data_IF_213387412644
#
_entry.id   IF_213387412644
#
_cell.length_a   1.000
_cell.length_b   1.000
_cell.length_c   1.000
_cell.angle_alpha   90.00
_cell.angle_beta   90.00
_cell.angle_gamma   90.00
#
_symmetry.space_group_name_H-M   'P 1'
#
loop_
_entity.id
_entity.type
_entity.pdbx_description
1 polymer ?
#
# COMPACT_ATOMS: atom_id res chain seq x y z
N UNK A 1 10.09 6.60 12.87
CA UNK A 1 8.80 6.04 13.64
C UNK A 1 7.86 5.58 12.50
N UNK A 2 6.79 6.64 11.86
CA UNK A 2 6.29 6.54 10.58
C UNK A 2 6.87 5.16 9.76
N UNK A 3 8.36 4.87 9.51
CA UNK A 3 8.74 4.07 8.61
C UNK A 3 8.95 2.23 9.18
N UNK A 4 8.21 2.41 10.41
CA UNK A 4 8.34 1.17 10.81
C UNK A 4 6.59 0.71 10.99
N UNK A 5 5.99 1.49 10.14
CA UNK A 5 4.64 1.26 10.00
C UNK A 5 3.27 1.67 11.06
N UNK A 6 3.99 2.32 12.21
CA UNK A 6 3.32 3.26 13.63
C UNK A 6 2.94 4.46 12.64
N UNK A 7 1.30 4.73 12.97
CA UNK A 7 0.76 5.91 13.14
C UNK A 7 1.54 6.81 13.93
N UNK A 8 1.93 7.66 14.26
CA UNK A 8 2.48 9.06 14.57
C UNK A 8 1.32 10.18 14.95
N UNK A 9 0.78 10.62 15.74
CA UNK A 9 -0.03 12.14 15.95
C UNK A 9 0.90 12.98 16.68
N UNK A 10 1.01 14.36 16.57
CA UNK A 10 1.45 15.22 16.90
C UNK A 10 0.38 15.62 18.11
N UNK A 11 0.28 15.93 19.50
CA UNK A 11 -0.21 16.50 19.99
C UNK A 11 0.46 17.94 20.76
N UNK A 12 -0.73 18.84 19.84
CA UNK A 12 -0.46 20.24 20.31
C UNK A 12 -1.17 21.00 20.99
N UNK A 13 -1.23 22.01 22.54
CA UNK A 13 -2.16 22.62 23.33
C UNK A 13 -2.06 23.91 23.47
N UNK A 14 -3.04 24.84 23.52
CA UNK A 14 -3.18 25.98 23.69
C UNK A 14 -4.13 26.20 24.90
N UNK A 15 -4.35 27.26 26.33
CA UNK A 15 -4.72 27.12 27.12
C UNK A 15 -4.84 28.70 26.63
N UNK A 16 -6.90 28.82 26.74
CA UNK A 16 -7.36 29.59 26.48
C UNK A 16 -8.02 30.53 27.74
N UNK A 17 -7.66 30.28 28.89
CA UNK A 17 -8.43 31.05 30.53
C UNK A 17 -9.66 30.23 30.28
N UNK A 18 -10.42 31.14 31.40
CA UNK A 18 -11.95 31.09 31.27
C UNK A 18 -12.52 32.41 30.29
N UNK A 19 -13.67 30.92 29.66
CA UNK A 19 -14.22 31.78 28.48
C UNK A 19 -15.98 32.05 28.71
N UNK A 20 -16.82 32.82 28.27
CA UNK A 20 -17.93 32.49 28.84
C UNK A 20 -18.60 31.53 27.21
N UNK A 21 -19.58 31.22 27.08
CA UNK A 21 -20.07 30.16 26.11
C UNK A 21 -19.97 30.97 24.84
N UNK A 22 -20.64 32.51 25.31
CA UNK A 22 -20.79 33.24 23.95
C UNK A 22 -19.41 33.52 23.03
N UNK A 23 -18.39 33.64 23.51
CA UNK A 23 -16.92 34.11 22.97
C UNK A 23 -16.25 32.63 22.81
N UNK A 24 -16.74 31.55 23.33
CA UNK A 24 -16.85 30.17 22.46
C UNK A 24 -16.99 30.11 21.16
N UNK A 25 -18.05 30.55 21.09
CA UNK A 25 -18.96 30.25 19.83
C UNK A 25 -18.71 31.20 18.30
N UNK A 26 -17.86 32.36 18.44
CA UNK A 26 -17.23 33.11 17.84
C UNK A 26 -16.03 33.31 17.58
N UNK A 27 -15.56 32.22 18.19
CA UNK A 27 -13.90 31.84 18.06
C UNK A 27 -13.96 31.21 16.37
N UNK A 28 -12.92 31.43 15.93
CA UNK A 28 -12.50 31.00 14.55
C UNK A 28 -11.73 29.80 14.52
N UNK A 29 -11.83 28.66 13.91
CA UNK A 29 -10.85 27.80 13.93
C UNK A 29 -9.05 28.42 13.90
N UNK A 30 -8.92 29.29 12.89
CA UNK A 30 -7.26 29.38 12.47
C UNK A 30 -6.76 30.24 13.61
N UNK A 31 -7.74 30.84 14.94
CA UNK A 31 -6.73 31.40 15.60
C UNK A 31 -6.82 30.42 17.04
N UNK A 32 -7.85 29.25 17.07
CA UNK A 32 -7.38 28.53 18.16
C UNK A 32 -5.94 27.30 17.86
N UNK A 33 -6.07 27.23 16.14
CA UNK A 33 -5.20 26.14 15.88
C UNK A 33 -3.85 27.11 15.45
N UNK A 34 -3.50 28.18 16.24
CA UNK A 34 -2.15 28.55 16.16
C UNK A 34 -1.52 28.37 17.06
N UNK A 35 0.17 29.17 17.55
CA UNK A 35 0.79 29.01 18.64
C UNK A 35 0.66 27.87 19.84
N UNK A 36 0.45 26.71 19.19
CA UNK A 36 0.06 25.65 20.19
C UNK A 36 1.39 25.29 20.69
N UNK A 37 1.60 24.58 22.17
CA UNK A 37 2.44 24.09 23.10
C UNK A 37 2.51 23.01 22.71
N UNK A 38 3.87 22.51 22.28
CA UNK A 38 4.11 21.09 21.54
C UNK A 38 3.69 20.50 23.10
N UNK A 39 2.79 19.19 23.13
CA UNK A 39 2.61 18.79 24.30
C UNK A 39 3.41 16.93 24.26
N UNK A 40 3.63 16.34 22.71
CA UNK A 40 4.02 15.61 22.66
C UNK A 40 3.88 14.39 21.28
N UNK A 41 4.18 13.01 21.13
CA UNK A 41 3.66 12.48 20.28
C UNK A 41 3.09 11.05 21.07
N UNK A 42 1.63 10.10 20.28
CA UNK A 42 1.47 9.57 20.15
C UNK A 42 1.85 8.48 19.13
N UNK A 43 1.88 7.36 19.93
CA UNK A 43 2.84 6.10 18.30
C UNK A 43 1.49 5.13 18.74
N UNK A 44 0.86 4.80 17.78
CA UNK A 44 -0.06 3.37 17.51
C UNK A 44 0.22 2.44 15.99
N UNK A 45 0.74 1.29 17.07
CA UNK A 45 1.06 0.61 16.43
C UNK A 45 -0.31 -0.77 16.38
N UNK A 46 -0.20 -1.31 15.39
CA UNK A 46 -1.00 -2.49 14.84
C UNK A 46 0.24 -3.81 15.26
N UNK A 47 0.14 -4.55 15.87
CA UNK A 47 1.23 -5.92 16.14
C UNK A 47 0.92 -6.63 15.29
N UNK A 48 1.86 -7.12 14.39
CA UNK A 48 1.38 -8.82 14.04
C UNK A 48 1.16 -9.73 14.74
N UNK A 49 -0.14 -10.80 14.44
CA UNK A 49 0.17 -11.38 15.34
C UNK A 49 0.88 -12.87 15.15
N UNK A 50 1.42 -13.57 16.58
CA UNK A 50 2.48 -14.01 17.15
C UNK A 50 2.62 -15.23 15.92
N UNK A 51 1.88 -15.68 15.59
CA UNK A 51 1.74 -17.08 14.59
C UNK A 51 1.81 -16.88 13.32
N UNK A 52 1.81 -15.46 12.95
CA UNK A 52 1.63 -15.11 11.72
C UNK A 52 2.89 -15.24 10.50
N UNK A 53 3.81 -15.11 11.01
CA UNK A 53 5.39 -15.14 11.09
C UNK A 53 5.44 -16.86 10.89
N UNK A 54 5.36 -17.81 11.48
CA UNK A 54 5.73 -18.92 10.93
C UNK A 54 4.58 -19.35 9.80
N UNK A 55 3.47 -19.16 10.47
CA UNK A 55 2.23 -19.73 9.06
C UNK A 55 2.72 -19.00 7.83
N UNK A 56 3.04 -17.86 7.52
CA UNK A 56 3.59 -17.64 5.96
C UNK A 56 4.96 -18.66 5.56
N UNK A 57 5.62 -18.71 6.50
CA UNK A 57 6.95 -19.29 6.18
C UNK A 57 6.38 -20.84 5.77
N UNK A 58 5.64 -21.32 6.54
CA UNK A 58 5.72 -22.87 6.10
C UNK A 58 4.42 -22.98 4.65
N UNK A 59 3.97 -21.90 4.29
CA UNK A 59 3.29 -21.92 3.51
C UNK A 59 4.43 -21.45 2.02
N UNK A 60 5.21 -20.47 2.11
CA UNK A 60 6.75 -20.45 1.42
C UNK A 60 7.39 -21.86 1.60
N UNK A 61 7.57 -22.48 2.38
CA UNK A 61 8.42 -23.69 2.31
C UNK A 61 8.05 -24.97 1.25
N UNK A 62 6.37 -24.46 1.58
CA UNK A 62 5.38 -25.52 0.56
C UNK A 62 5.44 -25.42 -0.72
N UNK A 63 6.51 -24.53 -1.49
CA UNK A 63 6.15 -23.62 -2.78
C UNK A 63 4.81 -22.65 -3.31
N UNK A 64 4.38 -22.77 -2.19
CA UNK A 64 3.09 -21.68 -3.04
C UNK A 64 3.60 -19.97 -2.49
N UNK A 65 3.10 -19.70 -3.93
CA UNK A 65 3.40 -18.04 -4.09
C UNK A 65 2.50 -16.87 -2.87
N UNK A 66 2.82 -15.99 -1.74
CA UNK A 66 2.21 -15.52 -1.27
C UNK A 66 2.28 -13.96 -1.76
N UNK A 67 0.66 -13.31 -1.80
CA UNK A 67 1.19 -11.94 -1.86
C UNK A 67 0.46 -11.41 -1.26
N UNK A 68 0.31 -10.39 -0.61
CA UNK A 68 -0.73 -9.25 0.05
C UNK A 68 -1.38 -8.67 -0.23
N UNK A 69 -2.74 -8.18 -0.13
CA UNK A 69 -3.61 -7.44 -0.70
C UNK A 69 -4.41 -6.88 0.42
N UNK A 70 -3.84 -5.47 0.61
CA UNK A 70 -4.37 -4.66 1.79
C UNK A 70 -4.52 -3.03 1.49
N UNK A 71 -5.47 -2.04 2.14
CA UNK A 71 -6.32 -1.21 2.16
C UNK A 71 -5.42 -0.47 2.33
N UNK A 72 -4.64 -0.65 3.53
CA UNK A 72 -3.57 0.35 3.92
C UNK A 72 -2.53 0.97 3.38
N UNK A 73 -1.49 1.93 3.61
CA UNK A 73 -0.85 2.81 2.98
C UNK A 73 0.44 2.22 2.10
N UNK A 74 0.76 2.19 1.04
CA UNK A 74 1.95 1.65 0.83
C UNK A 74 2.84 1.04 1.88
N UNK A 75 3.52 2.61 2.42
CA UNK A 75 4.79 2.50 3.34
C UNK A 75 4.38 1.20 4.41
N UNK A 76 3.25 1.17 4.92
CA UNK A 76 2.76 0.64 6.12
C UNK A 76 2.89 -1.07 5.87
N UNK A 77 2.30 -0.97 4.21
CA UNK A 77 1.91 -2.42 3.72
C UNK A 77 3.40 -3.17 3.46
N UNK A 78 4.42 -2.03 2.71
CA UNK A 78 5.58 -2.58 2.68
C UNK A 78 6.61 -3.31 3.75
N UNK A 79 6.15 -2.47 4.54
CA UNK A 79 6.88 -2.80 6.09
C UNK A 79 6.49 -3.97 6.59
N UNK A 80 5.13 -4.64 6.53
CA UNK A 80 4.47 -5.15 7.47
C UNK A 80 5.36 -6.84 6.67
N UNK A 81 5.27 -6.18 5.17
CA UNK A 81 5.61 -7.41 4.15
C UNK A 81 6.92 -7.71 4.43
N UNK A 82 7.57 -7.11 4.74
CA UNK A 82 8.85 -7.05 4.18
C UNK A 82 9.52 -7.73 6.39
N UNK A 83 8.42 -7.29 6.95
CA UNK A 83 8.71 -7.79 8.64
C UNK A 83 8.12 -9.57 8.51
N UNK A 84 7.43 -10.22 7.32
CA UNK A 84 6.71 -11.04 7.07
C UNK A 84 7.76 -11.90 6.35
N UNK A 85 8.73 -11.30 5.67
CA UNK A 85 9.61 -11.75 4.73
C UNK A 85 8.61 -12.25 3.52
N UNK A 86 7.37 -11.81 3.08
CA UNK A 86 6.81 -12.11 1.72
C UNK A 86 7.58 -10.98 1.19
N UNK A 87 8.94 -10.07 1.30
CA UNK A 87 9.84 -9.35 0.30
C UNK A 87 10.93 -9.26 1.31
N UNK A 88 11.90 -9.60 0.24
CA UNK A 88 13.53 -9.80 0.54
C UNK A 88 14.06 -9.36 -0.01
N UNK A 89 13.99 -8.47 -1.11
CA UNK A 89 14.38 -7.36 -1.83
C UNK A 89 14.15 -5.99 -1.75
N UNK A 90 14.67 -5.17 -2.22
CA UNK A 90 14.59 -3.17 -2.28
C UNK A 90 12.86 -3.66 -2.53
N UNK A 91 12.25 -2.60 -2.24
CA UNK A 91 10.38 -2.80 -2.66
C UNK A 91 10.04 -1.59 -3.21
N UNK A 92 9.84 -1.62 -4.56
CA UNK A 92 9.54 -0.87 -5.41
C UNK A 92 8.13 -0.53 -5.39
N UNK A 93 7.17 0.96 -5.44
CA UNK A 93 5.94 1.36 -5.39
C UNK A 93 5.88 2.01 -6.87
N UNK A 94 5.02 1.39 -7.27
CA UNK A 94 4.50 2.04 -8.67
C UNK A 94 3.69 3.64 -8.55
N UNK A 95 4.17 4.38 -8.51
CA UNK A 95 3.79 5.93 -8.63
C UNK A 95 3.20 6.36 -9.53
N UNK A 96 2.37 7.68 -9.69
CA UNK A 96 2.45 9.00 -10.91
C UNK A 96 2.96 9.82 -10.04
N UNK A 97 4.06 10.17 -11.52
CA UNK A 97 4.83 11.34 -11.25
C UNK A 97 4.25 12.39 -11.93
N UNK A 98 3.84 13.73 -10.84
CA UNK A 98 2.79 14.88 -11.87
C UNK A 98 2.23 15.62 -10.71
N UNK A 99 2.39 16.85 -10.10
CA UNK A 99 1.66 17.39 -9.54
C UNK A 99 0.05 17.98 -10.09
N UNK A 100 -0.67 18.11 -9.86
CA UNK A 100 -2.17 18.58 -10.13
C UNK A 100 -2.31 19.60 -11.32
N UNK A 101 -1.38 20.35 -12.07
CA UNK A 101 -1.02 21.19 -13.19
C UNK A 101 -0.69 20.79 -14.22
N UNK A 102 -1.80 19.80 -14.93
CA UNK A 102 -2.09 19.74 -16.26
C UNK A 102 -0.92 18.89 -16.80
N UNK A 103 0.19 18.27 -16.58
CA UNK A 103 0.92 17.37 -17.38
C UNK A 103 0.59 16.25 -17.17
N UNK A 104 0.49 15.48 -18.75
CA UNK A 104 0.48 13.75 -18.56
C UNK A 104 1.17 13.16 -17.15
N UNK A 105 0.24 12.48 -16.24
CA UNK A 105 0.42 11.68 -15.17
C UNK A 105 1.63 10.49 -15.71
N UNK A 106 2.85 10.84 -15.38
CA UNK A 106 4.07 10.00 -15.79
C UNK A 106 4.29 9.19 -14.92
N UNK A 107 4.06 7.53 -15.12
CA UNK A 107 4.02 6.35 -14.10
C UNK A 107 5.56 6.07 -14.07
N UNK A 108 6.14 6.13 -12.80
CA UNK A 108 7.41 5.58 -12.71
C UNK A 108 6.79 4.51 -11.21
N UNK A 109 8.56 3.50 -11.26
CA UNK A 109 8.99 2.98 -9.94
C UNK A 109 10.38 3.52 -9.30
N UNK A 110 9.09 4.06 -7.92
CA UNK A 110 10.07 4.33 -6.96
C UNK A 110 10.28 3.88 -5.74
N UNK A 111 10.99 3.78 -5.05
CA UNK A 111 12.20 2.76 -3.73
C UNK A 111 11.05 3.83 -2.67
N UNK A 112 10.93 3.20 -1.33
CA UNK A 112 10.54 3.64 -0.26
C UNK A 112 11.32 5.27 0.12
N UNK A 113 12.21 4.78 0.24
CA UNK A 113 13.73 5.68 0.62
C UNK A 113 13.51 6.79 -0.53
N UNK A 114 13.09 7.05 -1.96
CA UNK A 114 12.87 7.68 -2.49
C UNK A 114 14.43 7.78 -3.59
N UNK A 115 15.26 7.34 -3.11
CA UNK A 115 16.63 7.29 -3.81
C UNK A 115 16.96 6.53 -4.78
N UNK A 116 15.91 5.50 -5.67
CA UNK A 116 15.58 4.97 -6.73
C UNK A 116 14.12 4.69 -7.48
N UNK A 117 14.76 5.94 -8.68
CA UNK A 117 13.53 5.94 -9.91
C UNK A 117 13.87 5.09 -10.63
N UNK A 118 12.52 4.50 -11.11
CA UNK A 118 13.09 3.72 -12.26
C UNK A 118 11.52 4.02 -13.69
N UNK A 119 11.73 3.85 -14.75
CA UNK A 119 10.55 4.54 -15.88
C UNK A 119 9.54 3.14 -15.81
N UNK A 120 8.20 3.04 -15.82
CA UNK A 120 7.19 2.03 -15.74
C UNK A 120 7.57 0.92 -16.59
N UNK A 121 8.90 0.84 -17.81
CA UNK A 121 8.97 -0.18 -18.64
C UNK A 121 10.24 0.03 -18.54
N UNK A 122 11.23 -0.06 -17.74
CA UNK A 122 13.06 -0.17 -17.56
C UNK A 122 13.21 -0.87 -18.51
N UNK A 123 14.94 -0.63 -18.95
CA UNK A 123 15.33 -1.35 -20.32
C UNK A 123 15.73 -2.99 -19.41
N UNK A 124 15.10 -4.02 -20.50
CA UNK A 124 15.20 -5.02 -19.47
C UNK A 124 13.85 -6.18 -19.42
N UNK A 125 12.98 -4.73 -19.33
CA UNK A 125 11.22 -5.21 -19.24
C UNK A 125 11.26 -6.01 -17.68
N UNK A 126 9.97 -6.45 -17.48
CA UNK A 126 9.37 -7.08 -16.56
C UNK A 126 10.75 -7.90 -15.89
N UNK A 127 10.96 -9.07 -16.63
CA UNK A 127 12.12 -9.79 -15.90
C UNK A 127 13.28 -9.23 -15.32
N UNK A 128 14.07 -7.93 -15.73
CA UNK A 128 15.22 -7.23 -14.88
C UNK A 128 14.28 -6.82 -13.45
N UNK A 129 12.89 -6.33 -13.60
CA UNK A 129 12.57 -5.79 -12.69
C UNK A 129 12.31 -6.93 -11.12
N UNK A 130 11.90 -8.11 -11.53
CA UNK A 130 11.47 -9.25 -11.09
C UNK A 130 12.83 -9.73 -10.75
N UNK A 131 14.21 -9.98 -11.16
CA UNK A 131 15.14 -10.29 -10.44
C UNK A 131 15.86 -9.61 -9.75
N UNK A 132 15.83 -8.12 -9.64
CA UNK A 132 16.56 -7.44 -9.03
C UNK A 132 15.69 -6.54 -7.85
N UNK A 133 14.37 -6.51 -7.88
CA UNK A 133 13.36 -5.61 -7.28
C UNK A 133 12.14 -6.48 -6.58
N UNK A 134 11.55 -6.42 -5.40
CA UNK A 134 9.89 -6.78 -5.37
C UNK A 134 9.25 -5.70 -5.38
N UNK A 135 8.41 -5.99 -6.00
CA UNK A 135 7.14 -4.75 -6.34
C UNK A 135 5.76 -4.92 -5.59
N UNK A 136 5.44 -2.98 -5.13
CA UNK A 136 4.38 -2.69 -4.79
C UNK A 136 3.68 -2.15 -5.89
N UNK A 137 2.08 -2.69 -6.56
CA UNK A 137 1.02 -1.69 -6.86
C UNK A 137 -0.27 -0.80 -5.65
N UNK A 138 -0.48 0.45 -6.14
CA UNK A 138 -1.45 0.69 -5.19
C UNK A 138 -2.98 0.89 -6.17
N UNK A 139 -4.14 1.14 -5.49
CA UNK A 139 -5.48 1.12 -6.00
C UNK A 139 -5.12 2.04 -6.87
N UNK A 140 -4.85 2.85 -6.92
CA UNK A 140 -4.09 4.08 -7.96
C UNK A 140 -3.47 3.78 -9.59
N UNK A 141 -3.27 2.96 -9.77
CA UNK A 141 -2.33 2.10 -10.44
C UNK A 141 -3.06 1.43 -11.51
N UNK A 142 -4.13 0.65 -10.86
CA UNK A 142 -5.08 -0.08 -11.31
C UNK A 142 -5.72 -0.17 -12.98
N UNK A 143 -5.96 1.33 -13.26
CA UNK A 143 -6.72 1.78 -14.41
C UNK A 143 -5.18 1.24 -15.45
N UNK A 144 -4.11 1.73 -15.26
CA UNK A 144 -3.09 1.73 -15.91
C UNK A 144 -2.90 0.34 -16.60
N UNK A 145 -2.74 -0.63 -15.28
CA UNK A 145 -2.47 -2.21 -15.26
C UNK A 145 -3.59 -3.21 -16.44
N UNK A 146 -4.68 -2.18 -16.36
CA UNK A 146 -6.02 -2.61 -16.73
C UNK A 146 -6.29 -1.79 -18.36
N UNK A 147 -5.11 -1.15 -19.13
CA UNK A 147 -4.99 -0.37 -20.29
C UNK A 147 -4.92 -1.42 -21.41
N UNK A 148 -5.83 -0.96 -22.26
CA UNK A 148 -5.59 -2.15 -23.61
C UNK A 148 -4.52 -1.32 -24.30
N UNK A 149 -3.83 -0.56 -24.02
CA UNK A 149 -2.57 0.14 -24.73
C UNK A 149 -1.23 -1.00 -25.03
N UNK A 150 -0.77 0.20 -26.30
CA UNK A 150 0.86 -0.81 -26.05
C UNK A 150 1.22 -1.51 -25.44
N UNK A 151 1.52 -0.81 -24.06
CA UNK A 151 2.16 -1.27 -23.23
C UNK A 151 1.70 -2.91 -22.30
N UNK A 152 0.33 -2.88 -22.63
CA UNK A 152 -0.55 -3.83 -22.59
C UNK A 152 -0.08 -5.10 -21.70
N UNK A 153 0.37 -5.93 -22.89
CA UNK A 153 1.18 -7.27 -23.05
C UNK A 153 2.49 -6.87 -21.83
N UNK A 154 3.36 -6.08 -21.58
CA UNK A 154 3.76 -5.94 -20.84
C UNK A 154 3.80 -5.70 -19.22
N UNK A 155 2.39 -4.83 -18.66
CA UNK A 155 1.74 -4.65 -17.72
C UNK A 155 1.36 -5.97 -17.18
N UNK A 156 0.38 -6.80 -18.23
CA UNK A 156 -0.09 -8.32 -17.58
C UNK A 156 1.22 -9.29 -17.30
N UNK A 157 2.11 -9.14 -17.52
CA UNK A 157 3.49 -9.58 -17.37
C UNK A 157 3.35 -9.14 -15.38
N UNK A 158 3.13 -7.91 -15.05
CA UNK A 158 3.52 -7.53 -13.52
C UNK A 158 2.28 -8.33 -12.52
N UNK A 159 1.20 -8.40 -12.68
CA UNK A 159 0.38 -9.41 -12.16
C UNK A 159 1.07 -10.74 -11.26
N UNK A 160 1.97 -11.66 -12.14
CA UNK A 160 2.19 -12.87 -11.18
C UNK A 160 3.64 -12.03 -10.28
N UNK A 161 4.08 -11.14 -10.77
CA UNK A 161 5.22 -10.85 -10.52
C UNK A 161 5.07 -9.94 -8.94
N UNK A 162 4.06 -8.86 -8.58
CA UNK A 162 3.79 -7.89 -7.33
C UNK A 162 3.66 -8.65 -6.47
N UNK A 163 4.38 -8.49 -4.89
CA UNK A 163 4.20 -8.68 -4.17
C UNK A 163 3.37 -8.35 -2.79
N UNK A 164 2.91 -6.91 -3.12
CA UNK A 164 2.25 -6.14 -2.25
C UNK A 164 1.32 -5.35 -3.01
N UNK A 165 -0.11 -5.47 -2.93
CA UNK A 165 -0.48 -4.48 -3.34
C UNK A 165 -1.76 -3.44 -1.99
N UNK A 166 -1.61 -2.32 -2.40
CA UNK A 166 -1.78 -1.58 -1.10
C UNK A 166 -2.58 -0.34 -1.43
N UNK A 167 -3.58 0.47 -0.45
CA UNK A 167 -4.57 1.14 -0.23
C UNK A 167 -5.51 0.56 -2.07
N UNK A 168 -5.43 -0.76 -1.92
CA UNK A 168 -6.90 -1.22 -2.21
C UNK A 168 -8.28 -1.13 -2.01
N UNK A 169 -9.03 -1.45 -3.36
CA UNK A 169 -10.63 -0.57 -2.83
C UNK A 169 -10.92 -2.42 -3.12
N UNK A 170 -12.19 -2.73 -2.27
CA UNK A 170 -12.64 -4.22 -2.00
C UNK A 170 -12.50 -5.10 -3.56
N UNK A 171 -13.66 -4.14 -4.50
CA UNK A 171 -13.74 -4.56 -5.99
C UNK A 171 -12.46 -4.59 -6.49
N UNK A 172 -11.10 -4.27 -6.51
CA UNK A 172 -9.84 -4.23 -6.71
C UNK A 172 -8.84 -5.56 -6.10
N UNK A 173 -9.75 -5.96 -4.79
CA UNK A 173 -8.87 -7.09 -4.18
C UNK A 173 -9.78 -8.24 -5.00
N UNK A 174 -10.91 -8.39 -5.65
CA UNK A 174 -11.43 -9.32 -5.96
C UNK A 174 -11.21 -9.34 -7.42
N UNK A 175 -10.62 -8.17 -8.39
CA UNK A 175 -9.87 -8.39 -9.27
C UNK A 175 -8.56 -8.81 -9.68
N UNK A 176 -7.70 -8.63 -8.34
CA UNK A 176 -6.24 -9.67 -8.54
C UNK A 176 -6.85 -11.22 -8.70
N UNK A 177 -7.34 -11.56 -7.33
CA UNK A 177 -7.77 -12.92 -7.22
C UNK A 177 -8.43 -13.20 -8.76
N UNK A 178 -9.41 -12.84 -8.92
CA UNK A 178 -10.11 -13.42 -10.74
C UNK A 178 -9.01 -13.02 -11.86
N UNK A 179 -7.98 -12.23 -12.01
CA UNK A 179 -7.44 -11.90 -12.15
C UNK A 179 -6.02 -12.64 -12.85
N UNK A 180 -5.76 -13.42 -11.62
CA UNK A 180 -4.35 -14.49 -11.38
C UNK A 180 -5.15 -15.93 -11.27
N UNK A 181 -6.44 -16.18 -11.42
CA UNK A 181 -7.26 -17.62 -11.94
C UNK A 181 -6.99 -17.13 -13.66
N UNK A 182 -7.40 -16.44 -13.83
CA UNK A 182 -7.83 -16.33 -15.37
C UNK A 182 -6.45 -16.24 -15.95
N UNK A 183 -4.95 -15.99 -14.99
CA UNK A 183 -3.68 -16.55 -15.73
C UNK A 183 -3.35 -18.07 -15.70
N UNK A 184 -4.58 -19.16 -14.94
CA UNK A 184 -3.83 -20.62 -14.56
C UNK A 184 -3.70 -20.56 -13.50
N UNK A 185 -3.68 -19.66 -11.92
CA UNK A 185 -3.62 -19.65 -10.92
C UNK A 185 -4.41 -20.30 -10.07
N UNK A 186 -3.86 -21.51 -9.31
CA UNK A 186 -4.93 -22.05 -8.68
C UNK A 186 -5.07 -20.77 -7.36
N UNK A 187 -5.78 -20.49 -6.22
CA UNK A 187 -5.73 -18.93 -5.61
C UNK A 187 -6.84 -19.59 -4.66
N UNK A 188 -5.88 -18.97 -2.78
CA UNK A 188 -6.72 -19.30 -1.97
C UNK A 188 -6.46 -18.14 -1.75
N UNK A 189 -7.58 -17.50 -1.01
CA UNK A 189 -7.42 -16.13 -0.15
C UNK A 189 -8.17 -16.47 1.50
N UNK A 190 -7.31 -15.38 2.00
CA UNK A 190 -7.92 -15.20 3.52
C UNK A 190 -7.59 -13.93 3.89
N UNK A 191 -9.16 -13.35 4.45
CA UNK A 191 -9.03 -12.12 4.82
C UNK A 191 -10.38 -12.35 6.66
N UNK A 192 -10.76 -11.41 6.97
CA UNK A 192 -11.11 -11.13 8.39
C UNK A 192 -12.62 -9.97 7.85
N UNK A 193 -11.87 -9.10 6.98
CA UNK A 193 -13.42 -8.24 6.62
C UNK A 193 -14.54 -8.75 5.79
N UNK A 194 -15.29 -7.79 6.04
CA UNK A 194 -16.46 -7.63 5.10
C UNK A 194 -15.63 -7.26 3.57
N UNK A 195 -15.03 -6.16 3.41
CA UNK A 195 -13.69 -6.27 2.81
C UNK A 195 -13.61 -6.78 1.75
N UNK A 196 -13.44 -8.18 2.19
CA UNK A 196 -12.64 -9.55 1.30
C UNK A 196 -13.79 -9.85 1.04
N UNK A 197 -14.99 -9.87 1.02
CA UNK A 197 -15.88 -10.89 0.45
C UNK A 197 -16.46 -11.21 -0.49
N UNK A 198 -15.81 -10.44 -1.63
CA UNK A 198 -15.51 -10.50 -3.14
C UNK A 198 -14.78 -11.38 -3.44
N UNK A 199 -13.26 -11.62 -2.69
CA UNK A 199 -12.17 -11.73 -3.03
C UNK A 199 -12.60 -13.43 -2.60
N UNK A 200 -12.59 -13.23 -1.45
CA UNK A 200 -13.36 -14.48 -0.66
C UNK A 200 -14.28 -15.17 -1.95
N UNK A 201 -14.98 -14.80 -2.24
CA UNK A 201 -16.30 -15.83 -3.20
C UNK A 201 -15.74 -16.02 -4.33
N UNK A 202 -14.46 -15.56 -5.18
CA UNK A 202 -13.83 -15.79 -6.39
C UNK A 202 -13.15 -16.56 -5.84
N UNK A 203 -11.71 -16.57 -4.77
CA UNK A 203 -10.64 -18.00 -4.65
C UNK A 203 -11.27 -19.12 -5.18
N UNK A 204 -10.48 -20.28 -5.29
CA UNK A 204 -10.78 -21.63 -5.27
C UNK A 204 -10.95 -22.19 -3.74
N UNK A 205 -10.32 -21.62 -2.77
CA UNK A 205 -10.17 -21.61 -1.89
C UNK A 205 -10.23 -20.54 -0.50
#
# INVERSE_FOLDING_TARGET
>A
MTWQGARVLALGYKNLGELQAKDIRELKRGSVECDLTFAGFVIISCPLKATSRNAIKEIQHASHHTVMITGDNPLTACHVAQELKLTRKQTLVLTASGDNSGEEQMWCWQSLDKTTTLPLVPDGGVKKLKQNFDLCVTGEAFPLLQSNGPLSKSLSLLWPVVKVYARVAPKQKEFVVTKMKSLGYVTLMCGDGTNDVGALKHADV
#
